data_IF_485125373427
#
_entry.id   IF_485125373427
#
_cell.length_a   1.000
_cell.length_b   1.000
_cell.length_c   1.000
_cell.angle_alpha   90.00
_cell.angle_beta   90.00
_cell.angle_gamma   90.00
#
_symmetry.space_group_name_H-M   'P 1'
#
loop_
_entity.id
_entity.type
_entity.pdbx_description
1 polymer ?
#
# COMPACT_ATOMS: atom_id res chain seq x y z
N UNK A 1 30.05 -133.30 89.33
CA UNK A 1 29.32 -132.09 90.35
C UNK A 1 29.38 -131.10 88.73
N UNK A 2 27.80 -130.46 89.02
CA UNK A 2 27.91 -129.22 88.29
C UNK A 2 28.42 -127.91 89.50
N UNK A 3 29.06 -127.00 88.77
CA UNK A 3 28.20 -125.67 89.04
C UNK A 3 28.89 -124.25 88.60
N UNK A 4 28.40 -123.16 87.58
CA UNK A 4 28.11 -122.05 87.92
C UNK A 4 29.17 -121.29 87.74
N UNK A 5 30.14 -120.94 86.69
CA UNK A 5 31.16 -119.69 86.85
C UNK A 5 31.17 -119.13 85.33
N UNK A 6 30.57 -119.52 84.25
CA UNK A 6 30.75 -119.02 82.90
C UNK A 6 29.01 -118.30 82.50
N UNK A 7 27.89 -118.78 83.15
CA UNK A 7 26.98 -118.60 82.61
C UNK A 7 26.58 -117.21 83.48
N UNK A 8 27.27 -116.01 84.32
CA UNK A 8 26.94 -114.96 84.66
C UNK A 8 27.45 -114.03 84.27
N UNK A 9 28.72 -114.11 82.94
CA UNK A 9 29.23 -113.09 82.02
C UNK A 9 28.28 -112.98 80.67
N UNK A 10 27.76 -114.21 80.27
CA UNK A 10 27.35 -114.54 79.23
C UNK A 10 25.73 -113.95 79.39
N UNK A 11 25.22 -113.84 80.25
CA UNK A 11 23.88 -112.96 80.59
C UNK A 11 24.19 -111.79 80.77
N UNK A 12 25.29 -111.26 81.46
CA UNK A 12 25.52 -109.21 81.85
C UNK A 12 25.77 -109.38 79.82
N UNK A 13 26.13 -109.57 79.18
CA UNK A 13 26.88 -108.67 77.85
C UNK A 13 25.76 -109.56 76.85
N UNK A 14 24.24 -109.99 77.32
CA UNK A 14 23.43 -110.15 77.05
C UNK A 14 22.95 -109.08 76.93
N UNK A 15 22.18 -108.63 78.30
CA UNK A 15 21.79 -107.70 78.90
C UNK A 15 22.24 -105.96 78.36
N UNK A 16 23.64 -106.20 78.34
CA UNK A 16 24.31 -104.85 78.42
C UNK A 16 24.12 -104.72 76.34
N UNK A 17 24.49 -105.76 76.12
CA UNK A 17 24.07 -105.77 74.17
C UNK A 17 22.54 -105.30 74.14
N UNK A 18 21.40 -105.92 74.74
CA UNK A 18 19.73 -105.37 74.86
C UNK A 18 19.62 -103.92 74.83
N UNK A 19 20.30 -103.45 76.04
CA UNK A 19 20.25 -102.02 76.23
C UNK A 19 21.13 -100.98 75.45
N UNK A 20 22.20 -101.29 75.05
CA UNK A 20 22.94 -100.76 73.76
C UNK A 20 22.03 -101.15 72.58
N UNK A 21 21.33 -101.82 72.52
CA UNK A 21 20.05 -101.86 71.12
C UNK A 21 19.20 -100.92 71.40
N UNK A 22 18.64 -101.13 72.48
CA UNK A 22 17.17 -100.30 73.44
C UNK A 22 18.20 -98.73 72.78
N UNK A 23 19.31 -98.48 73.32
CA UNK A 23 19.66 -97.01 73.08
C UNK A 23 20.00 -96.80 71.33
N UNK A 24 20.73 -97.43 70.56
CA UNK A 24 20.88 -97.52 69.48
C UNK A 24 19.71 -97.58 68.94
N UNK A 25 18.72 -98.05 69.01
CA UNK A 25 16.90 -97.64 68.28
C UNK A 25 16.24 -96.77 68.88
N UNK A 26 16.58 -96.07 70.32
CA UNK A 26 16.41 -94.57 70.39
C UNK A 26 16.60 -93.93 69.85
N UNK A 27 18.02 -93.65 69.67
CA UNK A 27 18.58 -92.76 68.96
C UNK A 27 18.34 -92.58 67.55
N UNK A 28 18.19 -94.33 66.96
CA UNK A 28 17.66 -93.95 65.17
C UNK A 28 16.13 -93.20 65.32
N UNK A 29 15.43 -93.12 66.43
CA UNK A 29 14.22 -92.76 66.22
C UNK A 29 14.32 -91.53 66.64
N UNK A 30 14.92 -90.83 66.89
CA UNK A 30 15.28 -89.32 67.67
C UNK A 30 15.90 -88.78 66.80
N UNK A 31 17.01 -89.32 65.22
CA UNK A 31 17.78 -88.57 64.63
C UNK A 31 16.18 -88.93 62.80
N UNK A 32 15.31 -90.20 62.80
CA UNK A 32 14.34 -89.77 62.26
C UNK A 32 13.38 -88.94 62.17
N UNK A 33 13.50 -88.49 63.61
CA UNK A 33 12.53 -87.52 64.34
C UNK A 33 13.02 -86.07 63.32
N UNK A 34 14.22 -85.56 63.93
CA UNK A 34 15.40 -84.55 63.50
C UNK A 34 15.53 -84.85 62.14
N UNK A 35 15.69 -85.68 61.52
CA UNK A 35 15.72 -85.58 59.75
C UNK A 35 14.18 -85.19 59.05
N UNK A 36 13.08 -85.93 59.64
CA UNK A 36 11.83 -85.50 59.30
C UNK A 36 11.17 -84.00 59.31
N UNK A 37 12.34 -83.34 60.53
CA UNK A 37 12.03 -81.76 60.91
C UNK A 37 12.87 -80.69 59.58
N UNK A 38 13.77 -81.76 59.59
CA UNK A 38 14.74 -80.64 59.13
C UNK A 38 14.48 -80.54 57.57
N UNK A 39 14.03 -81.78 56.56
CA UNK A 39 13.23 -81.97 55.77
C UNK A 39 11.94 -81.10 55.20
N UNK A 40 11.00 -81.10 56.86
CA UNK A 40 9.97 -79.69 56.20
C UNK A 40 10.34 -78.25 56.61
N UNK A 41 11.36 -78.28 57.54
CA UNK A 41 12.13 -76.79 57.29
C UNK A 41 12.72 -76.37 55.92
N UNK A 42 13.48 -77.28 54.98
CA UNK A 42 13.74 -77.39 53.95
C UNK A 42 12.99 -76.93 52.77
N UNK A 43 11.98 -77.86 52.94
CA UNK A 43 10.90 -77.73 51.88
C UNK A 43 10.05 -75.94 52.27
N UNK A 44 10.06 -75.68 53.69
CA UNK A 44 9.49 -74.39 53.57
C UNK A 44 10.50 -73.50 53.34
N UNK A 45 11.54 -73.37 53.88
CA UNK A 45 12.71 -72.56 53.07
C UNK A 45 12.78 -72.45 51.83
N UNK A 46 12.50 -73.52 50.68
CA UNK A 46 12.67 -73.63 49.03
C UNK A 46 11.38 -72.68 48.73
N UNK A 47 10.29 -72.66 49.39
CA UNK A 47 8.60 -72.09 49.28
C UNK A 47 8.95 -70.54 49.49
N UNK A 48 9.76 -70.49 50.95
CA UNK A 48 9.75 -68.60 50.81
C UNK A 48 10.96 -68.34 49.96
N UNK A 49 11.63 -68.89 49.80
CA UNK A 49 13.13 -68.49 48.67
C UNK A 49 12.83 -68.05 46.91
N UNK A 50 11.59 -69.58 46.69
CA UNK A 50 10.75 -69.03 45.18
C UNK A 50 9.55 -67.89 45.62
N UNK A 51 8.96 -67.63 46.95
CA UNK A 51 7.98 -66.54 46.80
C UNK A 51 9.19 -65.26 46.96
N UNK A 52 10.29 -65.06 47.64
CA UNK A 52 11.21 -63.72 47.57
C UNK A 52 11.51 -63.63 46.00
N UNK A 53 12.02 -64.62 45.45
CA UNK A 53 12.15 -64.79 44.07
C UNK A 53 11.07 -63.77 43.21
N UNK A 54 10.23 -64.51 43.36
CA UNK A 54 8.76 -63.68 42.48
C UNK A 54 8.54 -62.42 42.76
N UNK A 55 8.63 -61.70 43.74
CA UNK A 55 8.36 -60.56 44.11
C UNK A 55 9.85 -59.76 44.11
N UNK A 56 10.91 -60.25 44.40
CA UNK A 56 11.71 -59.67 43.44
C UNK A 56 11.57 -58.89 42.08
N UNK A 57 11.19 -60.28 41.43
CA UNK A 57 10.96 -60.19 40.21
C UNK A 57 9.99 -59.36 39.41
N UNK A 58 8.86 -58.98 40.30
CA UNK A 58 7.87 -58.60 39.96
C UNK A 58 7.95 -56.68 40.33
N UNK A 59 8.97 -56.45 41.26
CA UNK A 59 9.94 -55.21 41.46
C UNK A 59 10.17 -54.67 40.68
N UNK A 60 11.37 -55.88 40.24
CA UNK A 60 12.49 -55.61 39.21
C UNK A 60 11.91 -55.17 37.79
N UNK A 61 10.42 -55.64 37.19
CA UNK A 61 9.69 -55.49 36.33
C UNK A 61 9.04 -53.96 36.62
N UNK A 62 9.04 -53.90 37.76
CA UNK A 62 7.52 -52.90 38.24
C UNK A 62 9.15 -50.94 37.93
N UNK A 63 10.02 -51.33 38.88
CA UNK A 63 11.26 -50.18 38.51
C UNK A 63 11.28 -50.00 36.87
N UNK A 64 11.79 -51.15 36.35
CA UNK A 64 12.02 -51.06 35.04
C UNK A 64 10.95 -50.20 34.23
N UNK A 65 9.56 -50.48 33.96
CA UNK A 65 8.68 -49.71 33.51
C UNK A 65 8.25 -48.29 33.99
N UNK A 66 8.36 -48.03 35.23
CA UNK A 66 8.30 -46.49 36.08
C UNK A 66 10.01 -46.23 35.65
N UNK A 67 11.10 -46.34 35.27
CA UNK A 67 12.06 -45.98 34.52
C UNK A 67 12.10 -45.77 33.01
N UNK A 68 11.34 -46.29 32.58
CA UNK A 68 11.09 -46.12 31.13
C UNK A 68 10.43 -45.21 31.16
N UNK A 69 9.05 -44.95 31.18
CA UNK A 69 8.08 -44.04 31.62
C UNK A 69 8.73 -42.76 31.96
N UNK A 70 9.50 -42.86 32.77
CA UNK A 70 10.51 -41.52 33.29
C UNK A 70 11.30 -40.93 31.72
N UNK A 71 12.00 -41.88 31.57
CA UNK A 71 12.95 -41.43 30.14
C UNK A 71 12.14 -40.77 29.56
N UNK A 72 11.11 -41.68 29.08
CA UNK A 72 10.21 -40.81 27.91
C UNK A 72 9.83 -39.64 28.38
N UNK A 73 9.03 -39.23 29.65
CA UNK A 73 8.60 -38.09 29.84
C UNK A 73 9.92 -37.00 29.95
N UNK A 74 10.95 -37.65 30.12
CA UNK A 74 12.36 -36.65 30.05
C UNK A 74 12.56 -36.35 28.64
N UNK A 75 12.63 -37.19 27.82
CA UNK A 75 12.82 -37.15 26.77
C UNK A 75 11.64 -35.70 25.75
N UNK A 76 10.30 -36.07 26.11
CA UNK A 76 9.07 -35.10 25.70
C UNK A 76 9.36 -34.07 26.36
N UNK A 77 10.11 -33.91 27.72
CA UNK A 77 10.13 -32.34 28.11
C UNK A 77 11.49 -31.65 27.59
N UNK A 78 11.71 -32.66 26.92
CA UNK A 78 13.33 -31.90 26.28
C UNK A 78 12.90 -31.70 25.03
N UNK A 79 12.02 -32.02 24.22
CA UNK A 79 11.76 -31.89 23.31
C UNK A 79 11.28 -30.46 23.32
N UNK A 80 10.30 -30.45 24.11
CA UNK A 80 8.95 -28.95 24.64
C UNK A 80 10.25 -27.98 25.05
N UNK A 81 10.71 -28.07 25.46
CA UNK A 81 12.19 -26.97 25.87
C UNK A 81 12.56 -26.85 24.60
N UNK A 82 13.06 -27.58 23.89
CA UNK A 82 13.96 -26.92 22.07
C UNK A 82 13.00 -25.97 21.62
N UNK A 83 11.54 -26.71 21.77
CA UNK A 83 10.52 -25.96 20.71
C UNK A 83 10.48 -24.52 21.43
N UNK A 84 10.15 -24.58 22.88
CA UNK A 84 10.01 -23.08 23.66
C UNK A 84 11.25 -22.10 23.04
N UNK A 85 12.19 -22.86 23.12
CA UNK A 85 13.22 -21.94 22.50
C UNK A 85 13.55 -21.17 21.20
N UNK A 86 12.93 -22.27 20.35
CA UNK A 86 12.37 -21.74 18.91
C UNK A 86 11.53 -20.84 18.90
N UNK A 87 10.21 -20.62 19.51
CA UNK A 87 8.93 -19.96 19.47
C UNK A 87 10.20 -18.62 20.44
N UNK A 88 10.73 -18.56 20.90
CA UNK A 88 10.86 -17.55 21.56
C UNK A 88 12.13 -16.88 20.74
N UNK A 89 12.60 -17.34 20.19
CA UNK A 89 13.92 -17.08 19.09
C UNK A 89 12.60 -15.84 18.08
N UNK A 90 12.04 -16.83 17.26
CA UNK A 90 10.98 -16.21 16.24
C UNK A 90 10.21 -15.33 17.05
N UNK A 91 9.92 -15.42 18.04
CA UNK A 91 9.11 -14.04 18.85
C UNK A 91 9.96 -12.31 18.88
N UNK A 92 11.43 -12.61 19.43
CA UNK A 92 12.12 -11.79 19.20
C UNK A 92 12.51 -11.11 17.56
N UNK A 93 12.75 -12.43 16.52
CA UNK A 93 12.68 -11.75 15.53
C UNK A 93 11.92 -10.90 14.72
N UNK A 94 10.07 -11.36 15.24
CA UNK A 94 8.90 -10.46 14.80
C UNK A 94 8.98 -9.24 15.22
N UNK A 95 9.17 -9.29 16.44
CA UNK A 95 9.37 -7.85 16.87
C UNK A 95 9.84 -6.99 16.36
N UNK A 96 11.36 -6.92 16.25
CA UNK A 96 12.16 -6.67 15.28
C UNK A 96 11.73 -6.34 13.82
N UNK A 97 11.28 -6.74 13.59
CA UNK A 97 10.52 -6.66 12.15
C UNK A 97 9.87 -5.94 12.28
N UNK A 98 8.71 -5.88 13.41
CA UNK A 98 7.35 -4.55 13.44
C UNK A 98 7.88 -3.67 13.87
N UNK A 99 8.82 -3.60 14.73
CA UNK A 99 9.69 -1.59 14.90
C UNK A 99 10.53 -1.70 13.24
N UNK A 100 10.36 -2.48 13.00
CA UNK A 100 11.33 -1.57 11.62
C UNK A 100 10.30 -1.00 10.67
N UNK A 101 9.16 -1.59 10.67
CA UNK A 101 7.79 -1.96 9.47
C UNK A 101 7.21 -0.54 10.06
N UNK A 102 7.03 -0.08 11.38
CA UNK A 102 6.72 0.89 12.19
C UNK A 102 7.34 1.79 11.65
N UNK A 103 8.42 2.16 11.94
CA UNK A 103 9.22 3.44 11.59
C UNK A 103 9.34 3.42 9.93
N UNK A 104 9.03 2.55 9.22
CA UNK A 104 9.44 2.53 7.53
C UNK A 104 7.77 3.65 7.21
N UNK A 105 6.09 2.64 8.27
CA UNK A 105 5.37 3.14 8.00
C UNK A 105 4.92 5.09 8.77
N UNK A 106 5.91 5.36 9.43
CA UNK A 106 6.03 6.80 10.08
C UNK A 106 6.45 7.76 8.96
N UNK A 107 8.19 6.93 8.77
CA UNK A 107 8.34 7.38 7.48
C UNK A 107 7.64 8.10 6.62
N UNK A 108 7.16 7.21 5.76
CA UNK A 108 5.74 7.22 4.39
C UNK A 108 5.04 7.98 4.75
N UNK A 109 4.32 8.14 6.02
CA UNK A 109 3.55 9.23 6.46
C UNK A 109 3.51 10.81 6.55
N UNK A 110 5.01 10.97 7.28
CA UNK A 110 5.49 11.85 6.97
C UNK A 110 5.66 12.29 5.55
N UNK A 111 6.35 11.87 4.69
CA UNK A 111 6.53 11.87 3.16
C UNK A 111 5.36 12.33 2.66
N UNK A 112 3.87 11.49 2.79
CA UNK A 112 2.88 12.07 2.37
C UNK A 112 2.40 13.17 2.40
N UNK A 113 2.29 13.87 4.02
CA UNK A 113 1.90 15.11 4.82
C UNK A 113 2.93 15.81 4.28
N UNK A 114 4.17 16.08 3.85
CA UNK A 114 5.35 16.80 3.12
C UNK A 114 4.46 17.14 1.72
N UNK A 115 4.25 16.31 0.81
CA UNK A 115 3.40 16.33 -0.70
C UNK A 115 2.36 16.67 -0.42
N UNK A 116 1.34 16.56 0.22
CA UNK A 116 0.18 17.21 0.99
C UNK A 116 0.00 18.60 0.46
N UNK A 117 1.28 18.97 1.83
CA UNK A 117 1.18 20.70 2.20
C UNK A 117 1.45 21.06 0.61
N UNK A 118 3.25 20.40 -0.20
CA UNK A 118 2.97 20.58 -1.06
C UNK A 118 1.92 20.66 -2.55
N UNK A 119 1.50 19.89 -2.11
CA UNK A 119 0.36 20.18 -3.54
C UNK A 119 -0.67 21.44 -3.08
N UNK A 120 -1.05 21.50 -1.79
CA UNK A 120 -2.19 22.29 -1.58
C UNK A 120 -1.46 24.22 -2.03
N UNK A 121 -0.38 24.04 -1.88
CA UNK A 121 0.68 25.38 -2.44
C UNK A 121 0.23 25.25 -3.73
N UNK A 122 0.25 24.23 -4.75
CA UNK A 122 0.74 24.63 -6.03
C UNK A 122 -1.12 24.51 -6.56
N UNK A 123 -1.62 23.78 -5.93
CA UNK A 123 -3.49 24.28 -6.21
C UNK A 123 -3.52 25.65 -5.89
N UNK A 124 -3.58 26.60 -4.80
CA UNK A 124 -3.20 27.84 -4.66
C UNK A 124 -2.74 29.25 -5.73
N UNK A 125 -1.58 28.25 -6.13
CA UNK A 125 -1.25 29.12 -7.44
C UNK A 125 -1.43 28.46 -8.68
N UNK A 126 -1.91 27.82 -8.87
CA UNK A 126 -2.91 27.35 -9.80
C UNK A 126 -4.26 28.25 -10.00
N UNK A 127 -4.99 28.38 -8.99
CA UNK A 127 -5.73 28.98 -8.89
C UNK A 127 -5.66 30.36 -8.96
N UNK A 128 -5.03 31.05 -8.43
CA UNK A 128 -4.18 32.36 -8.77
C UNK A 128 -3.71 32.43 -10.12
N UNK A 129 -3.03 31.54 -10.83
CA UNK A 129 -3.31 32.30 -12.40
C UNK A 129 -4.09 31.78 -12.88
N UNK A 130 -5.44 31.48 -13.01
CA UNK A 130 -6.29 31.39 -13.56
C UNK A 130 -6.99 32.62 -13.30
N UNK A 131 -7.05 33.09 -12.33
CA UNK A 131 -7.90 34.53 -11.48
C UNK A 131 -7.36 35.64 -13.13
N UNK A 132 -5.67 35.13 -12.81
CA UNK A 132 -4.72 36.40 -13.27
C UNK A 132 -5.05 36.32 -15.27
N UNK A 133 -5.26 35.01 -15.55
CA UNK A 133 -5.11 34.78 -16.97
C UNK A 133 -6.82 35.27 -17.45
N UNK A 134 -7.83 35.12 -16.59
CA UNK A 134 -8.81 35.57 -16.64
C UNK A 134 -9.19 36.91 -16.23
N UNK A 135 -8.40 37.81 -15.82
CA UNK A 135 -7.93 39.37 -15.64
C UNK A 135 -7.73 40.38 -17.40
N UNK A 136 -6.73 38.98 -17.70
CA UNK A 136 -5.94 39.47 -19.11
C UNK A 136 -6.79 39.32 -20.30
N UNK A 137 -7.72 38.36 -19.88
CA UNK A 137 -8.59 38.18 -21.13
C UNK A 137 -9.91 39.15 -21.25
N UNK A 138 -10.48 39.92 -20.20
CA UNK A 138 -11.19 40.89 -19.71
C UNK A 138 -10.15 41.94 -20.37
N UNK A 139 -9.23 42.18 -19.86
CA UNK A 139 -8.37 43.67 -20.53
C UNK A 139 -8.09 43.61 -21.90
N UNK A 140 -8.04 42.32 -22.58
CA UNK A 140 -8.11 42.17 -23.98
C UNK A 140 -9.46 42.42 -24.73
N UNK A 141 -10.33 41.62 -24.04
CA UNK A 141 -11.73 42.11 -24.50
C UNK A 141 -11.62 43.55 -24.53
N UNK A 142 -11.46 44.62 -23.61
CA UNK A 142 -11.63 45.53 -23.46
C UNK A 142 -10.66 46.72 -24.58
N UNK A 143 -9.30 45.75 -24.50
CA UNK A 143 -8.71 46.92 -25.82
C UNK A 143 -8.73 46.32 -27.18
N UNK A 144 -9.37 45.61 -27.37
CA UNK A 144 -9.10 44.66 -28.85
C UNK A 144 -10.61 44.97 -29.48
N UNK A 145 -12.05 45.39 -28.46
CA UNK A 145 -13.16 45.50 -29.27
C UNK A 145 -12.99 46.74 -29.92
N UNK A 146 -13.76 46.47 -31.35
CA UNK A 146 -13.73 47.66 -32.00
C UNK A 146 -14.49 48.53 -31.16
N UNK A 147 -14.33 49.99 -31.89
CA UNK A 147 -15.15 51.47 -30.97
C UNK A 147 -16.32 50.65 -31.35
N UNK A 148 -17.22 51.97 -30.63
CA UNK A 148 -18.72 51.14 -30.54
C UNK A 148 -19.25 52.61 -31.31
N UNK A 149 -19.37 52.06 -32.74
CA UNK A 149 -20.11 53.53 -33.47
C UNK A 149 -20.90 52.78 -33.61
N UNK A 150 -21.99 53.86 -33.64
CA UNK A 150 -23.60 53.48 -33.72
C UNK A 150 -23.61 54.04 -35.74
N UNK A 151 -23.87 52.72 -36.55
CA UNK A 151 -24.08 52.49 -37.62
C UNK A 151 -25.61 53.11 -38.23
N UNK A 152 -25.36 54.14 -38.44
CA UNK A 152 -26.99 54.85 -38.94
C UNK A 152 -26.44 54.61 -40.11
N UNK A 153 -26.78 53.67 -40.83
CA UNK A 153 -26.22 53.37 -42.14
C UNK A 153 -27.60 51.75 -42.60
N UNK A 154 -28.20 51.99 -43.45
CA UNK A 154 -28.52 50.73 -43.85
C UNK A 154 -28.48 50.19 -45.28
N UNK A 155 -27.20 49.05 -44.56
CA UNK A 155 -26.24 48.54 -45.49
C UNK A 155 -25.60 47.62 -44.20
N UNK A 156 -26.64 46.35 -43.88
CA UNK A 156 -25.64 45.11 -43.81
C UNK A 156 -25.09 44.75 -45.02
N UNK A 157 -23.72 44.65 -44.67
CA UNK A 157 -22.65 43.67 -46.28
C UNK A 157 -22.96 42.65 -45.76
N UNK A 158 -23.73 41.57 -45.78
CA UNK A 158 -23.22 40.06 -45.84
C UNK A 158 -22.17 39.66 -45.84
N UNK A 159 -21.37 39.12 -45.06
CA UNK A 159 -19.98 38.31 -45.16
C UNK A 159 -20.57 36.87 -44.77
N UNK A 160 -20.74 36.57 -46.68
CA UNK A 160 -20.66 34.83 -46.53
C UNK A 160 -19.16 34.44 -46.03
N UNK A 161 -18.87 33.25 -45.99
CA UNK A 161 -17.63 32.79 -45.82
C UNK A 161 -16.91 32.45 -46.64
N UNK A 162 -17.54 32.42 -48.19
CA UNK A 162 -17.18 32.49 -49.65
C UNK A 162 -17.37 33.48 -50.30
N UNK A 163 -16.79 34.80 -50.03
CA UNK A 163 -16.96 36.39 -50.81
C UNK A 163 -15.75 36.99 -50.48
N UNK A 164 -15.09 36.64 -52.20
CA UNK A 164 -14.69 37.95 -52.66
C UNK A 164 -14.84 39.18 -52.27
N UNK A 165 -14.63 40.03 -51.68
CA UNK A 165 -15.08 40.80 -51.63
C UNK A 165 -13.69 41.86 -52.60
N UNK A 166 -14.21 42.30 -53.23
CA UNK A 166 -13.69 42.94 -54.19
C UNK A 166 -12.98 44.06 -53.75
N UNK A 167 -12.18 43.85 -53.03
CA UNK A 167 -11.01 44.72 -51.82
C UNK A 167 -10.27 45.47 -52.90
N UNK A 168 -10.16 45.23 -54.15
CA UNK A 168 -9.28 46.11 -55.39
C UNK A 168 -9.81 47.49 -55.25
N UNK A 169 -11.10 48.18 -54.71
CA UNK A 169 -11.52 49.48 -54.70
C UNK A 169 -11.17 49.66 -53.19
N UNK A 170 -10.64 49.68 -52.56
CA UNK A 170 -9.45 49.51 -51.09
C UNK A 170 -8.73 50.19 -51.21
N UNK A 171 -8.27 51.57 -50.19
CA UNK A 171 -6.54 51.76 -49.89
C UNK A 171 -5.90 50.39 -49.83
N UNK A 172 -4.63 50.39 -50.15
CA UNK A 172 -3.86 49.12 -50.25
C UNK A 172 -3.62 48.74 -48.32
N UNK A 173 -2.98 49.77 -47.85
CA UNK A 173 -3.69 49.45 -46.54
C UNK A 173 -4.60 48.74 -45.35
N UNK A 174 -5.57 48.92 -46.03
CA UNK A 174 -7.02 48.68 -45.76
C UNK A 174 -7.42 47.10 -46.53
N UNK A 175 -6.80 47.01 -47.64
CA UNK A 175 -6.88 45.63 -48.52
C UNK A 175 -5.92 44.65 -47.54
N UNK A 176 -4.92 45.49 -46.89
CA UNK A 176 -3.46 44.51 -46.30
C UNK A 176 -4.62 43.77 -44.82
N UNK A 177 -4.90 44.82 -44.26
CA UNK A 177 -4.87 44.59 -42.96
C UNK A 177 -6.69 43.36 -42.79
N UNK A 178 -7.39 44.08 -43.92
CA UNK A 178 -8.62 42.76 -44.01
C UNK A 178 -8.37 41.65 -44.43
N UNK A 179 -7.15 41.42 -45.41
CA UNK A 179 -7.35 40.09 -45.89
C UNK A 179 -6.34 39.59 -44.38
N UNK A 180 -5.29 39.62 -43.89
CA UNK A 180 -4.62 39.87 -42.67
C UNK A 180 -5.65 39.14 -41.12
N UNK A 181 -6.39 39.99 -41.13
CA UNK A 181 -7.57 39.73 -39.57
C UNK A 181 -8.46 38.37 -40.44
N UNK A 182 -8.69 38.48 -41.88
CA UNK A 182 -9.95 36.97 -42.69
C UNK A 182 -8.66 35.87 -42.91
N UNK A 183 -7.30 36.06 -42.77
CA UNK A 183 -6.59 34.79 -42.26
C UNK A 183 -5.67 33.90 -41.18
N UNK A 184 -6.47 35.39 -40.22
CA UNK A 184 -6.05 34.73 -38.70
C UNK A 184 -7.12 33.53 -38.11
N UNK A 185 -6.10 32.71 -37.38
CA UNK A 185 -6.75 31.45 -37.05
C UNK A 185 -8.42 31.97 -35.77
N UNK A 186 -9.01 30.87 -35.77
CA UNK A 186 -10.15 30.75 -34.53
C UNK A 186 -10.57 29.48 -34.46
N UNK A 187 -10.95 29.29 -33.03
CA UNK A 187 -10.99 30.14 -32.32
C UNK A 187 -10.13 30.90 -31.38
N UNK A 188 -9.86 32.06 -30.75
CA UNK A 188 -8.96 32.47 -29.98
C UNK A 188 -8.20 31.81 -29.12
N UNK A 189 -8.72 31.11 -28.40
CA UNK A 189 -9.05 30.21 -27.13
C UNK A 189 -7.53 29.54 -27.26
N UNK A 190 -8.29 28.59 -27.75
CA UNK A 190 -7.35 27.54 -28.58
C UNK A 190 -6.04 27.29 -29.29
N UNK A 191 -5.99 29.01 -29.69
CA UNK A 191 -4.42 28.77 -30.18
C UNK A 191 -2.99 28.74 -29.39
N UNK A 192 -2.10 28.49 -29.78
CA UNK A 192 -0.98 28.63 -29.24
C UNK A 192 -0.05 29.77 -28.64
N UNK A 193 0.39 30.13 -27.90
CA UNK A 193 0.73 31.37 -27.42
C UNK A 193 1.77 32.38 -28.34
N UNK A 194 2.48 31.72 -29.63
CA UNK A 194 3.08 32.51 -30.75
C UNK A 194 1.72 32.66 -31.49
N UNK A 195 0.67 32.56 -31.97
CA UNK A 195 -0.57 32.51 -32.79
C UNK A 195 -1.06 33.61 -32.02
N UNK A 196 -1.58 33.42 -30.80
CA UNK A 196 -1.92 34.80 -29.94
C UNK A 196 -1.46 35.85 -29.87
N UNK A 197 0.02 35.63 -30.05
CA UNK A 197 0.36 37.56 -30.23
C UNK A 197 0.59 37.77 -31.44
N UNK A 198 0.67 36.70 -32.79
CA UNK A 198 -0.09 37.31 -33.67
C UNK A 198 -1.29 38.31 -34.47
N UNK A 199 -1.99 37.39 -33.77
CA UNK A 199 -3.83 37.96 -33.65
C UNK A 199 -3.65 39.18 -33.07
N UNK A 200 -3.21 39.20 -31.75
CA UNK A 200 -3.13 40.40 -30.64
C UNK A 200 -2.89 41.75 -31.61
N UNK A 201 -1.55 41.54 -32.05
CA UNK A 201 -0.48 42.20 -32.94
C UNK A 201 -1.34 42.91 -34.35
N UNK A 202 -1.81 42.08 -34.64
CA UNK A 202 -2.95 42.10 -36.16
C UNK A 202 -4.36 43.14 -35.64
N UNK A 203 -4.80 42.37 -34.94
CA UNK A 203 -5.88 43.59 -34.30
C UNK A 203 -5.71 44.79 -33.70
N UNK A 204 -4.48 45.02 -33.28
CA UNK A 204 -4.39 46.45 -32.41
C UNK A 204 -4.03 47.18 -33.74
N UNK A 205 -3.24 46.65 -34.99
CA UNK A 205 -2.50 47.53 -36.31
C UNK A 205 -4.38 47.88 -36.95
N UNK A 206 -5.02 46.65 -36.93
CA UNK A 206 -6.63 46.93 -37.08
C UNK A 206 -7.58 48.42 -36.89
N UNK A 207 -7.17 47.99 -35.22
CA UNK A 207 -7.44 49.11 -34.22
C UNK A 207 -6.98 51.02 -34.47
N UNK A 208 -5.51 50.81 -34.64
CA UNK A 208 -4.98 51.99 -35.47
C UNK A 208 -5.64 52.47 -36.31
N UNK A 209 -5.62 52.10 -37.58
CA UNK A 209 -6.00 52.17 -39.02
C UNK A 209 -7.42 52.36 -38.60
N UNK A 210 -8.72 52.07 -37.99
CA UNK A 210 -9.94 52.66 -37.43
C UNK A 210 -9.83 54.23 -36.74
N UNK A 211 -9.23 53.95 -35.51
CA UNK A 211 -8.94 55.53 -35.24
C UNK A 211 -8.68 56.28 -36.37
N UNK A 212 -7.37 56.30 -37.06
CA UNK A 212 -6.79 56.94 -38.29
C UNK A 212 -7.83 57.35 -39.29
N UNK A 213 -9.20 56.35 -39.52
CA UNK A 213 -10.29 56.90 -40.63
C UNK A 213 -11.46 57.82 -39.83
N UNK A 214 -11.76 56.99 -38.29
CA UNK A 214 -12.69 57.60 -37.74
C UNK A 214 -12.35 59.34 -37.38
N UNK A 215 -10.65 59.36 -36.77
CA UNK A 215 -10.23 60.96 -37.25
C UNK A 215 -10.17 61.74 -38.58
N UNK A 216 -10.10 61.30 -39.58
CA UNK A 216 -10.40 61.60 -40.75
C UNK A 216 -11.58 62.07 -41.05
N UNK A 217 -12.79 61.28 -40.36
CA UNK A 217 -14.10 61.38 -40.48
C UNK A 217 -14.60 62.62 -39.68
N UNK A 218 -14.03 62.50 -38.96
CA UNK A 218 -14.28 63.72 -38.07
C UNK A 218 -13.40 65.23 -38.18
N UNK A 219 -12.49 65.17 -39.17
CA UNK A 219 -11.60 66.49 -39.79
C UNK A 219 -13.26 66.63 -40.99
N UNK A 220 -13.03 65.91 -41.55
CA UNK A 220 -14.22 66.21 -42.84
C UNK A 220 -15.20 66.65 -42.53
N UNK A 221 -16.15 66.14 -41.21
CA UNK A 221 -17.53 66.45 -40.76
C UNK A 221 -17.18 68.05 -40.32
N UNK A 222 -16.38 68.40 -39.69
CA UNK A 222 -15.42 69.92 -39.23
C UNK A 222 -15.66 70.57 -40.50
N UNK A 223 -14.73 70.13 -41.86
CA UNK A 223 -14.63 70.77 -42.55
C UNK A 223 -15.65 71.11 -43.68
N UNK A 224 -17.02 70.08 -43.31
CA UNK A 224 -18.30 70.34 -43.97
C UNK A 224 -19.16 71.42 -43.31
N UNK A 225 -18.98 71.64 -42.31
CA UNK A 225 -20.09 72.96 -40.87
C UNK A 225 -19.08 74.08 -41.69
N UNK A 226 -17.81 74.32 -42.46
CA UNK A 226 -17.34 75.29 -42.18
C UNK A 226 -17.06 75.92 -43.85
N UNK A 227 -17.55 74.53 -44.84
CA UNK A 227 -17.30 75.13 -46.28
C UNK A 227 -18.65 74.64 -46.88
N UNK A 228 -18.75 75.20 -47.81
CA UNK A 228 -20.05 75.60 -49.06
C UNK A 228 -20.10 74.31 -50.00
N UNK A 229 -19.00 73.12 -49.67
CA UNK A 229 -18.98 72.27 -51.02
C UNK A 229 -19.61 70.92 -50.03
N UNK A 230 -21.15 70.99 -49.53
CA UNK A 230 -21.40 69.97 -48.93
C UNK A 230 -21.69 68.69 -49.33
N UNK A 231 -21.87 68.63 -51.14
CA UNK A 231 -22.07 67.54 -51.34
C UNK A 231 -20.54 66.56 -51.84
N UNK A 232 -19.60 67.38 -51.57
CA UNK A 232 -18.47 66.12 -52.52
C UNK A 232 -18.02 65.75 -50.57
N UNK A 233 -18.07 66.48 -49.79
CA UNK A 233 -17.47 66.20 -48.19
C UNK A 233 -18.23 65.16 -47.75
N UNK A 234 -19.41 65.22 -48.01
CA UNK A 234 -20.46 63.77 -47.73
C UNK A 234 -20.12 62.75 -48.55
N UNK A 235 -20.05 62.74 -49.73
CA UNK A 235 -19.46 61.37 -50.62
C UNK A 235 -17.87 60.61 -50.24
N UNK A 236 -17.12 61.50 -49.39
CA UNK A 236 -15.80 61.08 -49.19
C UNK A 236 -16.08 60.46 -47.63
N UNK A 237 -17.02 61.54 -47.20
CA UNK A 237 -17.44 61.15 -45.61
C UNK A 237 -18.25 59.38 -45.31
N UNK A 238 -19.02 59.04 -46.27
CA UNK A 238 -19.56 58.10 -46.92
C UNK A 238 -18.64 57.05 -47.04
N UNK A 239 -18.13 57.24 -47.87
CA UNK A 239 -16.43 55.89 -48.40
C UNK A 239 -15.56 55.97 -47.51
N UNK A 240 -15.39 56.80 -46.38
CA UNK A 240 -14.61 56.48 -45.10
C UNK A 240 -15.13 55.82 -44.02
N UNK A 241 -16.57 56.19 -44.03
CA UNK A 241 -17.43 55.50 -43.35
C UNK A 241 -17.77 54.00 -43.28
N UNK A 242 -18.05 53.85 -45.07
CA UNK A 242 -18.29 52.23 -45.44
C UNK A 242 -16.82 51.65 -45.49
N UNK A 243 -15.88 52.19 -45.25
CA UNK A 243 -14.12 51.85 -45.13
C UNK A 243 -14.28 51.21 -43.50
N UNK A 244 -14.69 52.14 -42.72
CA UNK A 244 -14.52 51.95 -41.28
C UNK A 244 -15.25 50.71 -40.71
N UNK A 245 -16.60 50.91 -41.42
CA UNK A 245 -17.77 49.66 -41.19
C UNK A 245 -17.19 48.47 -41.43
N UNK A 246 -16.18 48.07 -42.50
CA UNK A 246 -15.79 46.98 -43.40
C UNK A 246 -15.09 46.50 -42.30
N UNK A 247 -13.80 47.48 -41.61
CA UNK A 247 -13.20 46.71 -40.66
C UNK A 247 -13.70 46.43 -39.53
N UNK A 248 -14.51 46.97 -38.50
CA UNK A 248 -15.55 47.02 -37.60
C UNK A 248 -15.95 45.36 -37.82
N UNK A 249 -16.60 45.28 -38.64
CA UNK A 249 -17.00 44.26 -38.81
C UNK A 249 -16.38 42.46 -38.84
N UNK A 250 -14.70 42.60 -40.01
CA UNK A 250 -13.65 42.30 -39.76
C UNK A 250 -13.39 41.74 -38.41
N UNK A 251 -13.36 42.89 -37.65
CA UNK A 251 -12.84 43.03 -35.86
C UNK A 251 -13.81 41.84 -35.40
N UNK A 252 -15.04 42.24 -35.20
CA UNK A 252 -16.05 41.80 -34.61
C UNK A 252 -16.34 40.21 -35.14
N UNK A 253 -15.26 39.61 -35.69
CA UNK A 253 -15.42 38.29 -36.19
C UNK A 253 -15.07 37.21 -34.93
N UNK A 254 -13.19 38.23 -34.38
CA UNK A 254 -12.82 37.86 -33.13
C UNK A 254 -13.80 37.90 -32.18
N UNK A 255 -14.12 36.80 -31.82
CA UNK A 255 -14.94 37.11 -30.21
C UNK A 255 -13.78 36.33 -29.38
N UNK A 256 -13.53 36.80 -28.28
CA UNK A 256 -12.35 36.47 -26.96
C UNK A 256 -13.20 35.47 -26.25
N UNK A 257 -14.34 34.84 -26.60
CA UNK A 257 -14.46 33.95 -25.48
C UNK A 257 -14.12 32.50 -25.85
#
# INVERSE_FOLDING_TARGET
>A
MFNVRKFKMDFYDSKAAVDAMAALQSRIRELEKNNAKVRKECQRLRVLAESDENTLNEREASLMNAADKAKQMLEGASESLVELRRVRHDNRQLIKTLDSLQNQLTAKLDLESKAKAKLLRLTDKKDNAEKLLKEYEDLFCEILSPPNIQLNGSGQIPFTNTIAVTTHSLPATLQTAVMMLQTLPFPFRDQKLEKKREIISILLNARDISYKIQEEIHQLELQKLESGSLRRIQAEIDVKSAHLSLLTQAMCRFRFE
#
